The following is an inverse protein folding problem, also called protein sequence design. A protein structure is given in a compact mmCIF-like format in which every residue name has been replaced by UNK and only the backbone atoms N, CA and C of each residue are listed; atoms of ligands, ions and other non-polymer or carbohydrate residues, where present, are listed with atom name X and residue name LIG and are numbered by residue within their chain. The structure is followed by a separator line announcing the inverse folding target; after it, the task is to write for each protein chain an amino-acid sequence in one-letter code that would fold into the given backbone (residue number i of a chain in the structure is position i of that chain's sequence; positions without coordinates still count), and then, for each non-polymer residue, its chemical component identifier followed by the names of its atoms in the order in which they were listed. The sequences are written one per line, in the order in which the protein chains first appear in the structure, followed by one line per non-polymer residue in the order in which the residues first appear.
data_IF_538425647849
#
_entry.id   IF_538425647849
#
_cell.length_a   1.000
_cell.length_b   1.000
_cell.length_c   1.000
_cell.angle_alpha   90.00
_cell.angle_beta   90.00
_cell.angle_gamma   90.00
#
_symmetry.space_group_name_H-M   'P 1'
#
loop_
_entity.id
_entity.type
_entity.pdbx_description
1 polymer ?
#
# COMPACT_ATOMS: atom_id res chain seq x y z
N UNK A 1 -16.90 12.17 -17.63
CA UNK A 1 -15.83 13.30 -18.48
C UNK A 1 -17.13 14.01 -19.06
N UNK A 2 -17.40 13.48 -20.44
CA UNK A 2 -18.10 14.19 -21.59
C UNK A 2 -19.49 14.52 -21.12
N UNK A 3 -20.22 14.40 -20.01
CA UNK A 3 -20.98 14.65 -19.29
C UNK A 3 -20.39 16.18 -18.75
N UNK A 4 -19.72 16.31 -18.30
CA UNK A 4 -18.94 17.87 -17.76
C UNK A 4 -18.19 18.72 -19.04
N UNK A 5 -18.58 18.54 -20.57
CA UNK A 5 -17.87 19.53 -21.50
C UNK A 5 -16.16 19.14 -21.16
N UNK A 6 -15.78 18.00 -20.93
CA UNK A 6 -14.33 17.53 -21.16
C UNK A 6 -14.07 15.98 -21.63
N UNK A 7 -13.19 16.42 -22.45
CA UNK A 7 -12.44 15.04 -23.29
C UNK A 7 -10.99 14.69 -22.89
N UNK A 8 -10.54 13.70 -22.87
CA UNK A 8 -9.80 12.96 -22.48
C UNK A 8 -8.93 12.99 -23.35
N UNK A 9 -7.64 13.93 -24.04
CA UNK A 9 -6.87 13.73 -25.07
C UNK A 9 -5.40 12.43 -24.69
N UNK A 10 -5.22 12.27 -23.37
CA UNK A 10 -4.33 11.49 -23.24
C UNK A 10 -4.32 10.17 -21.85
N UNK A 11 -4.49 9.36 -22.09
CA UNK A 11 -3.87 8.64 -20.71
C UNK A 11 -2.54 7.95 -21.27
N UNK A 12 -1.74 7.96 -19.92
CA UNK A 12 -0.30 7.35 -19.40
C UNK A 12 -0.56 6.42 -18.51
N UNK A 13 -0.13 5.04 -18.49
CA UNK A 13 0.19 4.16 -16.85
C UNK A 13 2.03 5.00 -16.70
N UNK A 14 2.05 5.12 -15.05
CA UNK A 14 3.34 5.32 -14.45
C UNK A 14 3.09 4.38 -12.72
N UNK A 15 4.31 4.62 -13.12
CA UNK A 15 4.88 3.31 -12.26
C UNK A 15 5.09 3.57 -10.44
N UNK A 16 4.44 4.83 -10.40
CA UNK A 16 4.42 5.58 -8.97
C UNK A 16 3.12 5.05 -8.47
N UNK A 17 3.33 5.22 -7.09
CA UNK A 17 2.28 4.11 -6.14
C UNK A 17 2.05 3.13 -6.46
N UNK A 18 2.56 1.69 -6.90
CA UNK A 18 2.33 1.01 -7.62
C UNK A 18 1.34 0.94 -8.71
N UNK A 19 1.84 1.98 -9.28
CA UNK A 19 0.83 2.17 -10.79
C UNK A 19 -0.34 3.05 -10.58
N UNK A 20 -0.20 4.07 -11.28
CA UNK A 20 -1.05 5.14 -11.49
C UNK A 20 -1.22 5.42 -13.01
N UNK A 21 -2.99 5.92 -12.84
CA UNK A 21 -3.14 6.15 -14.23
C UNK A 21 -3.07 7.98 -14.79
N UNK A 22 -2.14 8.44 -15.11
CA UNK A 22 -2.30 9.39 -15.32
C UNK A 22 -3.09 10.28 -16.84
N UNK A 23 -4.52 11.15 -16.21
CA UNK A 23 -5.03 11.25 -17.77
C UNK A 23 -5.08 12.94 -17.80
N UNK A 24 -4.78 13.28 -18.99
CA UNK A 24 -4.79 14.72 -19.75
C UNK A 24 -6.15 15.04 -20.19
N UNK A 25 -6.57 16.11 -19.73
CA UNK A 25 -7.98 16.74 -20.24
C UNK A 25 -7.93 18.13 -20.80
N UNK A 26 -9.13 18.01 -21.70
CA UNK A 26 -9.25 19.55 -21.99
C UNK A 26 -10.83 19.53 -22.13
N UNK A 27 -11.21 20.86 -21.94
CA UNK A 27 -12.87 21.77 -22.57
C UNK A 27 -12.95 21.36 -23.78
N UNK A 28 -14.25 20.44 -23.88
CA UNK A 28 -14.89 20.25 -25.19
C UNK A 28 -14.78 21.64 -26.45
N UNK A 29 -14.30 20.87 -28.15
CA UNK A 29 -14.23 21.82 -28.79
C UNK A 29 -14.58 20.72 -29.70
N UNK A 30 -14.89 21.36 -31.26
CA UNK A 30 -14.84 20.66 -32.27
C UNK A 30 -13.69 20.23 -32.86
N UNK A 31 -12.51 20.63 -32.30
CA UNK A 31 -10.98 19.95 -32.59
C UNK A 31 -10.75 19.16 -31.90
N UNK A 32 -11.39 18.60 -30.49
CA UNK A 32 -10.78 18.04 -28.97
C UNK A 32 -11.16 16.72 -29.81
N UNK A 33 -9.86 15.68 -29.44
CA UNK A 33 -10.16 14.62 -30.36
C UNK A 33 -9.81 13.69 -29.36
N UNK A 34 -10.33 12.74 -29.06
CA UNK A 34 -10.37 11.78 -27.66
C UNK A 34 -8.98 10.66 -27.89
N UNK A 35 -8.48 10.62 -27.18
CA UNK A 35 -6.94 9.51 -27.08
C UNK A 35 -7.92 8.26 -27.48
N UNK A 36 -7.33 7.23 -28.14
CA UNK A 36 -7.52 6.19 -28.97
C UNK A 36 -7.31 4.83 -27.82
N UNK A 37 -6.62 5.05 -26.98
CA UNK A 37 -6.51 4.24 -26.13
C UNK A 37 -7.13 4.56 -24.93
N UNK A 38 -7.71 5.66 -24.95
CA UNK A 38 -9.18 5.53 -23.32
C UNK A 38 -10.29 4.37 -23.99
N UNK A 39 -10.62 4.01 -25.19
CA UNK A 39 -11.66 2.96 -25.66
C UNK A 39 -10.82 1.66 -25.34
N UNK A 40 -9.69 1.85 -25.49
CA UNK A 40 -9.04 0.49 -25.31
C UNK A 40 -8.90 -0.08 -23.53
N UNK A 41 -8.41 1.09 -23.06
CA UNK A 41 -8.74 0.48 -21.56
C UNK A 41 -10.01 0.55 -21.42
N UNK A 42 -10.99 1.40 -21.37
CA UNK A 42 -12.01 0.89 -20.73
C UNK A 42 -12.80 -0.48 -21.48
N UNK A 43 -12.31 -0.70 -22.64
CA UNK A 43 -12.83 -2.24 -22.88
C UNK A 43 -11.84 -3.30 -22.18
N UNK A 44 -10.71 -2.95 -21.70
CA UNK A 44 -10.31 -3.85 -21.05
C UNK A 44 -10.55 -4.07 -19.53
N UNK A 45 -10.98 -2.69 -18.89
CA UNK A 45 -11.84 -2.77 -17.43
C UNK A 45 -12.70 -3.86 -17.47
N UNK A 46 -13.93 -3.98 -19.07
CA UNK A 46 -15.08 -4.02 -18.91
C UNK A 46 -14.74 -5.90 -19.11
N UNK A 47 -13.74 -6.35 -19.78
CA UNK A 47 -13.11 -7.65 -20.17
C UNK A 47 -12.75 -8.30 -18.90
N UNK A 48 -12.20 -7.27 -17.94
CA UNK A 48 -11.88 -8.07 -16.80
C UNK A 48 -12.53 -8.41 -15.82
N UNK A 49 -13.60 -8.01 -15.74
CA UNK A 49 -15.10 -8.10 -15.23
C UNK A 49 -14.75 -7.03 -13.85
N UNK A 50 -14.14 -5.85 -14.16
CA UNK A 50 -13.83 -5.02 -12.78
C UNK A 50 -14.76 -4.72 -11.91
N UNK A 51 -16.56 -4.28 -12.21
CA UNK A 51 -16.96 -3.99 -11.60
C UNK A 51 -18.11 -4.82 -11.21
N UNK A 52 -17.72 -6.52 -11.62
CA UNK A 52 -18.53 -7.37 -10.97
C UNK A 52 -18.45 -7.63 -9.48
N UNK A 53 -19.19 -8.17 -8.83
CA UNK A 53 -19.62 -8.32 -7.30
C UNK A 53 -18.72 -9.37 -6.91
N UNK A 54 -17.99 -10.41 -8.12
CA UNK A 54 -17.67 -11.25 -7.42
C UNK A 54 -16.24 -11.24 -7.63
N UNK A 55 -15.43 -9.96 -8.30
CA UNK A 55 -14.45 -9.34 -8.60
C UNK A 55 -13.96 -9.04 -6.88
N UNK A 56 -14.92 -8.11 -6.39
CA UNK A 56 -14.79 -8.04 -4.98
C UNK A 56 -14.87 -8.69 -4.28
N UNK A 57 -15.70 -9.66 -4.46
CA UNK A 57 -15.77 -11.42 -3.36
C UNK A 57 -14.33 -11.73 -3.28
N UNK A 58 -14.18 -11.89 -4.22
CA UNK A 58 -12.47 -12.52 -4.38
C UNK A 58 -11.69 -11.64 -3.90
N UNK A 59 -11.44 -10.32 -4.28
CA UNK A 59 -10.42 -9.17 -3.37
C UNK A 59 -10.57 -9.70 -2.03
N UNK A 60 -11.80 -9.65 -1.49
CA UNK A 60 -11.98 -9.36 0.03
C UNK A 60 -11.59 -10.59 0.43
N UNK A 61 -11.67 -11.83 -0.10
CA UNK A 61 -11.24 -12.94 0.07
C UNK A 61 -9.88 -12.97 0.98
N UNK A 62 -8.93 -12.73 -0.06
CA UNK A 62 -7.58 -12.38 -0.34
C UNK A 62 -7.02 -11.52 0.29
N UNK A 63 -8.19 -10.60 1.30
CA UNK A 63 -7.75 -9.55 2.10
C UNK A 63 -7.40 -10.60 3.49
N UNK A 64 -9.30 -11.44 3.16
CA UNK A 64 -8.84 -11.79 4.88
C UNK A 64 -7.76 -13.03 4.76
N UNK A 65 -7.64 -13.44 3.98
CA UNK A 65 -6.35 -14.60 3.92
C UNK A 65 -4.89 -13.98 4.44
N UNK A 66 -4.45 -12.95 3.85
CA UNK A 66 -3.60 -12.21 4.40
C UNK A 66 -3.78 -11.73 5.46
N UNK A 67 -4.71 -10.68 6.41
CA UNK A 67 -4.97 -10.78 7.36
C UNK A 67 -4.59 -12.23 8.21
N UNK A 68 -5.29 -13.22 8.15
CA UNK A 68 -5.16 -14.53 8.92
C UNK A 68 -3.00 -14.66 8.78
N UNK A 69 -2.62 -14.57 8.00
CA UNK A 69 -1.23 -14.79 7.27
C UNK A 69 -0.40 -14.13 8.32
N UNK A 70 -0.36 -12.86 8.42
CA UNK A 70 0.17 -11.98 8.49
C UNK A 70 0.39 -11.94 9.98
N UNK A 71 -1.21 -12.05 10.51
CA UNK A 71 -1.45 -12.18 11.96
C UNK A 71 -0.94 -13.31 12.57
N UNK A 72 -0.63 -14.43 12.25
CA UNK A 72 -0.56 -15.83 12.26
C UNK A 72 1.54 -15.67 12.72
N UNK A 73 2.07 -14.70 11.25
CA UNK A 73 3.24 -14.57 11.43
C UNK A 73 3.81 -13.83 12.20
N UNK A 74 3.10 -12.82 12.84
CA UNK A 74 3.40 -11.78 13.50
C UNK A 74 2.85 -12.36 15.07
N UNK A 75 2.26 -13.02 15.38
CA UNK A 75 2.07 -13.87 16.66
C UNK A 75 2.68 -14.72 17.01
N UNK A 76 3.52 -15.60 15.88
CA UNK A 76 4.13 -16.54 16.24
C UNK A 76 5.53 -16.19 16.76
N UNK A 77 5.99 -14.89 16.21
CA UNK A 77 7.32 -13.82 16.53
C UNK A 77 7.12 -13.54 18.24
N UNK A 78 6.35 -13.06 18.33
CA UNK A 78 6.07 -12.39 19.78
C UNK A 78 5.88 -13.06 20.48
N UNK A 79 5.22 -14.51 20.43
CA UNK A 79 4.96 -15.55 21.61
C UNK A 79 6.42 -16.35 21.20
N UNK A 80 7.53 -15.99 20.18
CA UNK A 80 8.65 -17.01 20.67
C UNK A 80 9.98 -15.87 20.98
N UNK A 81 9.31 -14.92 21.81
CA UNK A 81 10.09 -14.12 22.14
C UNK A 81 10.88 -12.88 21.63
N UNK A 82 10.14 -12.98 20.14
CA UNK A 82 10.89 -11.45 19.16
C UNK A 82 9.54 -10.35 19.32
N UNK A 83 10.38 -9.47 18.73
CA UNK A 83 10.34 -7.95 19.24
C UNK A 83 9.98 -7.38 17.32
N UNK A 84 8.20 -7.32 17.16
CA UNK A 84 8.53 -6.49 15.81
C UNK A 84 8.08 -4.97 16.40
N UNK A 85 8.83 -4.21 15.64
CA UNK A 85 8.57 -3.01 14.70
C UNK A 85 8.24 -2.34 13.43
N UNK A 86 7.34 -1.51 13.58
CA UNK A 86 6.48 -1.17 12.40
C UNK A 86 7.28 -0.19 11.40
N UNK A 87 7.92 0.06 10.56
CA UNK A 87 8.89 1.33 9.45
C UNK A 87 7.73 1.91 8.77
N UNK A 88 7.96 2.99 8.96
CA UNK A 88 6.97 3.98 8.24
C UNK A 88 5.37 4.38 8.72
N UNK A 89 5.21 5.43 9.58
CA UNK A 89 3.50 5.46 10.18
C UNK A 89 3.35 5.93 8.88
N UNK A 90 2.71 5.56 7.64
CA UNK A 90 1.76 6.26 6.58
C UNK A 90 0.47 5.57 6.89
N UNK A 91 -0.34 6.30 6.06
CA UNK A 91 -1.81 6.04 5.67
C UNK A 91 -2.14 4.66 5.46
N UNK A 92 -1.64 4.40 4.39
CA UNK A 92 -1.71 3.17 4.40
C UNK A 92 -1.44 1.62 4.89
N UNK A 93 0.17 1.83 5.50
CA UNK A 93 0.09 1.12 7.18
C UNK A 93 -1.01 1.50 8.54
N UNK A 94 -1.52 2.93 8.33
CA UNK A 94 -2.51 2.78 9.40
C UNK A 94 -3.60 2.13 9.17
N UNK A 95 -4.31 2.07 7.71
CA UNK A 95 -5.41 1.62 7.34
C UNK A 95 -4.83 -0.08 7.46
N UNK A 96 -4.03 -0.69 7.46
CA UNK A 96 -3.75 -2.22 7.65
C UNK A 96 -3.54 -2.06 8.64
N UNK A 97 -2.95 -1.52 9.78
CA UNK A 97 -3.00 -1.85 11.20
C UNK A 97 -4.65 -1.61 11.79
N UNK A 98 -5.26 -1.33 11.58
CA UNK A 98 -6.74 -1.18 11.81
C UNK A 98 -7.52 -1.88 11.48
N UNK A 99 -7.66 -2.60 10.20
CA UNK A 99 -8.19 -3.48 9.57
C UNK A 99 -7.91 -4.78 9.80
N UNK A 100 -6.68 -5.09 10.34
CA UNK A 100 -5.94 -6.10 10.51
C UNK A 100 -6.01 -6.84 12.35
N UNK A 101 -6.40 -5.25 13.14
CA UNK A 101 -6.44 -5.52 14.29
C UNK A 101 -5.04 -5.63 14.55
N UNK A 102 -3.80 -5.15 14.30
CA UNK A 102 -2.74 -5.15 15.12
C UNK A 102 -2.86 -3.90 16.05
N UNK A 103 -2.61 -3.85 16.87
CA UNK A 103 -1.92 -2.78 17.91
C UNK A 103 -0.79 -3.04 18.91
N UNK A 104 -0.32 -2.52 20.43
CA UNK A 104 0.64 -2.42 20.57
C UNK A 104 1.35 -3.64 21.33
N UNK A 105 0.35 -4.82 21.54
CA UNK A 105 0.36 -5.70 21.66
C UNK A 105 1.11 -7.28 21.10
N UNK A 106 0.91 -6.59 19.50
CA UNK A 106 1.54 -6.73 18.46
C UNK A 106 2.80 -6.17 18.16
N UNK A 107 2.68 -5.10 17.92
CA UNK A 107 3.62 -4.21 17.35
C UNK A 107 4.25 -2.80 18.18
N UNK A 108 5.41 -3.26 18.89
CA UNK A 108 5.49 -2.55 20.22
C UNK A 108 5.95 -0.94 19.92
N UNK A 109 6.18 -0.74 18.44
CA UNK A 109 6.34 0.65 18.22
C UNK A 109 6.30 1.20 16.83
N UNK A 110 5.97 2.25 16.31
CA UNK A 110 6.18 2.41 14.26
C UNK A 110 7.60 3.08 14.95
N UNK A 111 8.10 3.69 13.68
CA UNK A 111 9.25 4.32 13.63
C UNK A 111 8.51 5.56 12.37
N UNK A 112 8.98 6.95 12.08
CA UNK A 112 9.01 7.46 11.01
C UNK A 112 10.12 8.52 11.00
N UNK A 113 10.69 9.51 9.89
CA UNK A 113 11.52 10.25 9.63
C UNK A 113 10.71 11.75 10.21
N UNK A 114 9.14 11.86 9.97
CA UNK A 114 8.51 12.66 9.50
C UNK A 114 8.00 13.52 11.24
N UNK A 115 9.13 14.50 11.55
CA UNK A 115 8.71 15.31 12.88
C UNK A 115 7.44 15.47 13.16
N UNK A 116 6.75 15.56 12.16
CA UNK A 116 4.93 15.72 12.39
C UNK A 116 4.77 14.80 13.00
N UNK A 117 4.86 13.19 13.37
CA UNK A 117 4.46 12.35 13.28
C UNK A 117 5.08 11.69 14.74
N UNK A 118 6.63 11.65 14.93
CA UNK A 118 7.60 11.58 16.14
C UNK A 118 6.75 12.10 17.33
N UNK A 119 6.43 11.24 18.59
CA UNK A 119 6.39 11.65 19.57
C UNK A 119 4.57 11.16 19.83
N UNK A 120 4.12 11.02 18.60
CA UNK A 120 2.54 11.05 18.76
C UNK A 120 2.33 9.57 18.48
N UNK A 121 0.91 9.23 18.50
CA UNK A 121 0.58 7.71 18.69
C UNK A 121 -0.24 7.77 17.20
N UNK A 122 -0.49 6.56 16.34
CA UNK A 122 -1.40 6.08 14.86
C UNK A 122 -2.98 5.86 15.47
N UNK A 123 -3.88 6.63 14.56
CA UNK A 123 -4.62 6.98 14.90
C UNK A 123 -5.56 4.99 14.43
N UNK A 124 -6.52 4.86 15.72
CA UNK A 124 -7.35 3.52 16.15
C UNK A 124 -6.37 2.49 16.82
N UNK A 125 -5.06 2.35 15.95
CA UNK A 125 -4.05 1.47 16.80
C UNK A 125 -3.72 1.74 17.88
N UNK A 126 -3.47 3.01 18.65
CA UNK A 126 -2.81 3.24 19.42
C UNK A 126 -1.33 3.25 19.66
N UNK A 127 -0.73 3.05 18.30
CA UNK A 127 0.88 2.26 18.42
C UNK A 127 1.66 3.72 18.43
N UNK A 128 2.43 3.63 19.25
CA UNK A 128 3.15 4.98 19.68
C UNK A 128 4.55 5.25 18.28
N UNK A 129 4.65 6.09 18.03
CA UNK A 129 5.31 6.49 16.87
C UNK A 129 6.62 7.23 17.16
N UNK A 130 7.76 6.53 17.05
CA UNK A 130 9.57 6.77 17.74
C UNK A 130 10.40 7.34 15.90
N UNK A 131 11.08 7.69 16.25
CA UNK A 131 12.12 8.12 15.23
C UNK A 131 12.73 7.16 14.72
N UNK A 132 13.15 7.06 13.41
CA UNK A 132 13.86 5.94 12.49
C UNK A 132 15.17 5.67 13.41
N UNK A 133 15.77 7.03 13.97
CA UNK A 133 17.05 6.10 14.51
C UNK A 133 16.84 5.98 16.02
N UNK A 134 15.68 5.48 16.63
CA UNK A 134 15.11 4.88 18.31
C UNK A 134 14.75 3.45 18.18
N UNK A 135 14.92 2.39 16.75
CA UNK A 135 14.78 1.64 16.42
C UNK A 135 16.03 0.57 17.55
N UNK A 136 15.16 -0.25 18.69
CA UNK A 136 16.04 -0.56 19.52
C UNK A 136 17.21 -1.66 19.30
N UNK A 137 17.98 -1.83 20.25
CA UNK A 137 18.40 -3.09 19.67
C UNK A 137 18.23 -4.88 19.82
N UNK A 138 17.15 -4.82 20.89
CA UNK A 138 16.14 -6.22 21.10
C UNK A 138 15.11 -6.17 20.49
N UNK A 139 14.77 -5.32 19.24
CA UNK A 139 13.88 -5.35 17.61
C UNK A 139 14.51 -6.71 17.11
N UNK A 140 13.56 -7.80 16.50
CA UNK A 140 13.78 -8.41 16.03
C UNK A 140 13.63 -8.54 14.40
N UNK A 141 12.38 -8.01 14.05
CA UNK A 141 11.62 -8.16 12.95
C UNK A 141 11.35 -6.25 12.68
N UNK A 142 10.67 -5.92 11.47
CA UNK A 142 10.60 -4.89 10.82
C UNK A 142 9.44 -4.95 9.81
N UNK A 143 8.41 -4.71 9.85
CA UNK A 143 7.58 -4.88 9.36
C UNK A 143 7.29 -3.82 8.47
N UNK A 144 7.44 -3.46 7.41
CA UNK A 144 7.37 -2.68 6.58
C UNK A 144 6.05 -2.08 6.12
N UNK A 145 5.38 -0.79 6.80
CA UNK A 145 3.90 -0.36 6.75
C UNK A 145 4.12 0.16 5.13
N UNK A 146 4.75 0.89 4.53
CA UNK A 146 4.90 1.55 3.03
C UNK A 146 5.10 0.62 2.04
N UNK A 147 4.52 -0.67 1.63
CA UNK A 147 5.14 -1.42 1.12
C UNK A 147 5.37 -1.60 -0.22
N UNK A 148 5.24 -0.16 -0.83
CA UNK A 148 5.61 0.24 -2.19
C UNK A 148 6.94 0.52 -2.48
N UNK A 149 7.52 1.03 -1.07
CA UNK A 149 8.89 1.47 -0.85
C UNK A 149 10.01 0.30 -0.31
N UNK A 150 9.21 -1.06 -0.43
CA UNK A 150 9.85 -1.84 0.60
C UNK A 150 11.29 -2.28 0.01
N UNK A 151 11.28 -2.26 -1.14
CA UNK A 151 13.00 -2.56 -1.76
C UNK A 151 14.06 -1.17 -1.06
N UNK A 152 13.47 0.07 -1.13
CA UNK A 152 14.20 1.30 -0.93
C UNK A 152 14.76 1.23 1.02
N UNK A 153 13.37 1.22 1.40
CA UNK A 153 13.69 0.76 2.54
C UNK A 153 14.26 -0.44 3.34
N UNK A 154 14.27 -1.61 2.85
CA UNK A 154 15.21 -2.85 3.16
C UNK A 154 16.04 -2.23 2.91
N UNK A 155 17.28 -1.90 1.47
CA UNK A 155 18.28 -1.52 1.21
C UNK A 155 19.07 -0.38 2.38
N UNK A 156 18.02 0.36 3.15
CA UNK A 156 18.26 1.86 3.99
C UNK A 156 18.75 0.78 5.41
N UNK A 157 17.84 0.05 5.55
CA UNK A 157 18.22 -0.78 6.78
C UNK A 157 18.67 -1.92 6.96
N UNK A 158 18.97 -2.70 5.86
CA UNK A 158 19.54 -3.94 6.15
C UNK A 158 21.04 -3.81 6.94
N UNK A 159 21.47 -2.48 7.20
CA UNK A 159 22.73 -2.57 8.21
C UNK A 159 22.17 -3.05 9.60
N UNK A 160 21.03 -2.58 10.04
CA UNK A 160 20.88 -3.08 11.63
C UNK A 160 20.50 -4.43 11.83
N UNK A 161 20.25 -5.79 10.72
CA UNK A 161 20.91 -7.45 10.90
C UNK A 161 19.63 -7.28 11.10
N UNK A 162 18.44 -7.11 11.20
CA UNK A 162 16.47 -7.46 11.52
C UNK A 162 16.17 -8.12 10.21
N UNK A 163 15.52 -8.85 10.48
CA UNK A 163 14.25 -9.54 9.74
C UNK A 163 13.31 -8.72 8.88
N UNK A 164 12.47 -8.66 7.74
CA UNK A 164 12.26 -7.72 7.19
C UNK A 164 10.41 -8.59 7.04
N UNK A 165 9.30 -7.92 7.50
CA UNK A 165 7.95 -8.66 6.83
C UNK A 165 7.43 -7.30 6.08
N UNK A 166 7.18 -8.04 5.02
CA UNK A 166 6.19 -7.30 3.70
C UNK A 166 4.92 -7.59 3.65
N UNK A 167 4.15 -7.25 4.15
CA UNK A 167 2.75 -7.48 3.54
C UNK A 167 2.23 -8.08 2.14
N UNK A 168 1.72 -9.03 1.68
CA UNK A 168 1.81 -9.63 0.06
C UNK A 168 0.83 -9.15 -0.52
N UNK A 169 0.69 -7.17 -0.24
CA UNK A 169 -0.47 -7.13 -1.07
C UNK A 169 -0.83 -6.72 -2.94
N UNK A 170 0.55 -7.11 -3.21
CA UNK A 170 0.67 -6.14 -4.23
C UNK A 170 1.37 -6.86 -5.72
N UNK A 171 1.60 -8.23 -5.52
CA UNK A 171 1.75 -9.01 -6.82
C UNK A 171 0.74 -8.95 -7.60
N UNK A 172 -0.65 -9.23 -7.61
CA UNK A 172 -1.94 -9.62 -8.09
C UNK A 172 -2.67 -8.92 -8.47
N UNK A 173 -2.57 -7.83 -8.38
CA UNK A 173 -3.80 -6.57 -8.52
C UNK A 173 -2.89 -5.12 -8.78
N UNK A 174 -1.34 -5.21 -9.86
CA UNK A 174 -0.99 -4.34 -10.00
C UNK A 174 -1.04 -4.47 -11.70
N UNK A 175 -1.88 -3.46 -12.79
CA UNK A 175 -1.78 -3.72 -13.80
C UNK A 175 -0.25 -3.46 -14.32
N UNK A 176 0.52 -3.77 -14.63
CA UNK A 176 1.63 -3.75 -15.04
C UNK A 176 1.64 -2.48 -16.38
N UNK A 177 2.80 -2.00 -16.52
CA UNK A 177 2.84 -0.57 -17.26
C UNK A 177 2.67 -1.18 -18.58
N UNK A 178 3.10 -2.08 -19.13
CA UNK A 178 2.72 -2.50 -20.66
C UNK A 178 2.36 -2.94 -21.27
N UNK A 179 0.67 -3.12 -20.65
CA UNK A 179 -0.39 -3.57 -20.61
C UNK A 179 -1.38 -2.65 -21.42
N UNK A 180 -0.69 -1.50 -21.39
CA UNK A 180 -1.79 -0.37 -21.86
C UNK A 180 -0.91 -0.08 -23.05
#
# INVERSE_FOLDING_TARGET
MGSHGLTITKIMNITYMCGSLRVFVQKDSPSTVEAENVMKLIAKEDESNLFANSKYEAFMANIRTMKVNLNSQIYNIVKDGGKVVGVGAATKGNTLLNYFKLDQDAISYLTDSSILKIGKIAPGSMIPILDDSDIDSDVTHLLILPWNLAEYLKSKLTHLGKEFIIPEITEKYTIKGDDL
#
